data_IF_004370439103
#
_entry.id   IF_004370439103
#
_cell.length_a   1.000
_cell.length_b   1.000
_cell.length_c   1.000
_cell.angle_alpha   90.00
_cell.angle_beta   90.00
_cell.angle_gamma   90.00
#
_symmetry.space_group_name_H-M   'P 1'
#
loop_
_entity.id
_entity.type
_entity.pdbx_description
1 polymer ?
#
# COMPACT_ATOMS: atom_id res chain seq x y z
N UNK A 1 -14.21 15.31 -3.33
CA UNK A 1 -13.05 14.62 -3.47
C UNK A 1 -12.32 14.62 -4.32
N UNK A 2 -13.20 13.72 -5.68
CA UNK A 2 -12.41 12.89 -6.38
C UNK A 2 -11.39 14.19 -7.99
N UNK A 3 -12.73 15.02 -8.02
CA UNK A 3 -12.67 15.96 -8.64
C UNK A 3 -11.02 16.75 -8.83
N UNK A 4 -11.26 17.22 -7.37
CA UNK A 4 -9.40 18.05 -7.10
C UNK A 4 -8.32 17.05 -6.92
N UNK A 5 -8.54 15.88 -6.69
CA UNK A 5 -7.56 15.08 -7.05
C UNK A 5 -7.17 14.74 -8.57
N UNK A 6 -8.26 14.46 -9.37
CA UNK A 6 -7.95 14.60 -10.35
C UNK A 6 -7.00 15.75 -10.78
N UNK A 7 -7.20 16.79 -10.95
CA UNK A 7 -6.40 18.33 -11.36
C UNK A 7 -5.30 18.50 -10.34
N UNK A 8 -5.02 17.93 -9.42
CA UNK A 8 -3.82 17.38 -8.75
C UNK A 8 -2.86 16.45 -9.32
N UNK A 9 -3.61 15.91 -9.73
CA UNK A 9 -2.91 14.39 -10.48
C UNK A 9 -2.34 15.25 -11.81
N UNK A 10 -3.12 15.31 -12.65
CA UNK A 10 -3.03 16.37 -13.82
C UNK A 10 -1.64 17.17 -13.74
N UNK A 11 -1.56 18.20 -12.60
CA UNK A 11 -0.63 18.94 -12.71
C UNK A 11 0.62 18.41 -12.14
N UNK A 12 0.47 17.20 -11.33
CA UNK A 12 1.84 16.78 -11.03
C UNK A 12 2.47 15.88 -12.15
N UNK A 13 1.55 15.14 -12.97
CA UNK A 13 1.63 14.47 -14.36
C UNK A 13 2.89 15.58 -15.31
N UNK A 14 2.01 16.98 -15.45
CA UNK A 14 2.42 18.06 -16.24
C UNK A 14 3.65 18.37 -15.78
N UNK A 15 4.30 18.39 -14.50
CA UNK A 15 5.01 18.77 -13.80
C UNK A 15 6.44 18.22 -14.02
N UNK A 16 5.86 16.58 -14.15
CA UNK A 16 6.85 15.10 -14.36
C UNK A 16 7.21 14.84 -15.27
N UNK A 17 6.31 15.57 -16.29
CA UNK A 17 6.69 15.68 -17.84
C UNK A 17 7.47 16.31 -18.63
N UNK A 18 7.63 17.91 -17.51
CA UNK A 18 8.46 18.62 -17.83
C UNK A 18 10.31 18.85 -17.59
N UNK A 19 10.04 18.10 -16.29
CA UNK A 19 11.29 17.78 -15.11
C UNK A 19 11.59 16.25 -16.23
N UNK A 20 10.87 15.60 -16.83
CA UNK A 20 11.45 14.52 -17.64
C UNK A 20 12.09 15.04 -19.30
N UNK A 21 11.85 15.74 -19.75
CA UNK A 21 12.22 16.65 -20.60
C UNK A 21 13.81 16.72 -20.47
N UNK A 22 14.40 17.19 -18.99
CA UNK A 22 15.99 16.90 -18.95
C UNK A 22 16.14 15.74 -19.20
N UNK A 23 15.53 14.94 -18.98
CA UNK A 23 16.22 13.38 -19.61
C UNK A 23 16.28 13.03 -20.84
N UNK A 24 16.74 12.52 -21.28
CA UNK A 24 16.38 11.82 -22.50
C UNK A 24 15.34 10.57 -22.74
N UNK A 25 14.37 10.55 -21.75
CA UNK A 25 13.62 9.73 -21.76
C UNK A 25 12.24 9.47 -20.60
N UNK A 26 10.98 9.12 -20.50
CA UNK A 26 9.89 9.71 -19.94
C UNK A 26 10.11 7.96 -19.02
N UNK A 27 8.81 8.42 -17.64
CA UNK A 27 8.43 7.48 -17.13
C UNK A 27 7.11 6.71 -18.13
N UNK A 28 6.74 7.09 -18.99
CA UNK A 28 6.08 6.16 -19.56
C UNK A 28 6.65 5.74 -20.75
N UNK A 29 7.96 6.02 -21.17
CA UNK A 29 9.08 4.84 -22.11
C UNK A 29 9.44 3.38 -21.17
N UNK A 30 9.98 4.28 -19.85
CA UNK A 30 10.20 2.95 -18.34
C UNK A 30 8.82 1.74 -18.38
N UNK A 31 8.18 2.61 -18.25
CA UNK A 31 6.93 1.47 -18.19
C UNK A 31 6.85 0.28 -19.50
N UNK A 32 6.51 1.09 -20.17
CA UNK A 32 6.66 0.22 -21.55
C UNK A 32 7.66 -0.82 -21.89
N UNK A 33 8.78 -0.21 -21.90
CA UNK A 33 10.10 -1.38 -22.01
C UNK A 33 9.90 -2.79 -20.51
N UNK A 34 9.61 -2.06 -19.31
CA UNK A 34 9.65 -3.40 -18.33
C UNK A 34 8.26 -4.01 -18.72
N UNK A 35 7.40 -3.53 -19.54
CA UNK A 35 6.11 -4.62 -19.80
C UNK A 35 6.90 -5.58 -21.08
N UNK A 36 7.81 -5.12 -22.12
CA UNK A 36 7.84 -6.12 -22.98
C UNK A 36 8.86 -7.00 -22.52
N UNK A 37 8.88 -8.57 -22.55
CA UNK A 37 9.48 -9.09 -21.89
C UNK A 37 10.04 -9.94 -22.75
N UNK A 38 11.89 -10.76 -22.12
CA UNK A 38 12.01 -11.67 -22.90
C UNK A 38 12.97 -11.29 -24.21
N UNK A 39 12.76 -12.18 -25.47
CA UNK A 39 13.64 -11.24 -26.88
C UNK A 39 13.32 -10.01 -26.97
N UNK A 40 12.08 -9.94 -27.09
CA UNK A 40 11.52 -8.80 -27.74
C UNK A 40 11.63 -7.38 -27.05
N UNK A 41 11.66 -7.92 -25.75
CA UNK A 41 12.19 -6.49 -24.55
C UNK A 41 13.64 -6.15 -24.68
N UNK A 42 14.58 -7.41 -25.01
CA UNK A 42 16.04 -7.16 -25.51
C UNK A 42 16.00 -6.15 -26.64
N UNK A 43 15.17 -7.29 -27.49
CA UNK A 43 15.31 -6.14 -28.97
C UNK A 43 14.52 -4.51 -29.09
N UNK A 44 14.10 -4.30 -28.46
CA UNK A 44 13.00 -2.91 -27.62
C UNK A 44 14.64 -1.88 -26.95
N UNK A 45 14.96 -2.74 -25.72
CA UNK A 45 16.22 -1.92 -25.35
C UNK A 45 17.14 -1.25 -26.41
N UNK A 46 17.56 -2.18 -27.05
CA UNK A 46 18.96 -2.57 -27.73
C UNK A 46 18.64 -1.46 -29.37
N UNK A 47 17.33 -1.62 -29.93
CA UNK A 47 17.04 -1.40 -31.44
C UNK A 47 16.29 0.37 -31.00
N UNK A 48 15.57 0.80 -29.98
CA UNK A 48 15.09 1.52 -29.43
C UNK A 48 15.93 2.80 -28.37
N UNK A 49 16.11 2.27 -27.35
CA UNK A 49 17.24 2.79 -26.15
C UNK A 49 18.79 2.65 -26.45
N UNK A 50 19.11 1.81 -27.44
CA UNK A 50 20.79 2.05 -27.35
C UNK A 50 21.42 0.97 -26.55
N UNK A 51 20.62 -0.26 -26.24
CA UNK A 51 21.11 -0.83 -25.37
C UNK A 51 21.10 -0.38 -23.66
N UNK A 52 21.98 -0.94 -22.57
CA UNK A 52 22.27 -0.49 -21.55
C UNK A 52 23.43 0.74 -21.41
N UNK A 53 24.26 1.11 -22.42
CA UNK A 53 24.53 2.13 -22.32
C UNK A 53 23.88 3.54 -22.50
N UNK A 54 22.76 3.24 -23.78
CA UNK A 54 21.91 4.46 -24.35
C UNK A 54 21.12 4.99 -23.17
N UNK A 55 20.34 4.07 -22.37
CA UNK A 55 19.81 3.97 -21.12
C UNK A 55 20.55 4.89 -20.16
N UNK A 56 21.44 4.46 -19.87
CA UNK A 56 22.46 5.26 -18.82
C UNK A 56 23.12 6.41 -19.20
N UNK A 57 23.08 6.96 -20.73
CA UNK A 57 23.06 8.16 -21.11
C UNK A 57 22.10 8.88 -21.14
N UNK A 58 20.90 8.46 -21.52
CA UNK A 58 19.68 9.28 -21.11
C UNK A 58 18.79 9.77 -20.03
N UNK A 59 19.29 8.72 -18.98
CA UNK A 59 19.29 8.57 -17.51
C UNK A 59 20.32 9.43 -16.61
N UNK A 60 21.44 10.40 -17.80
CA UNK A 60 22.55 11.06 -16.82
C UNK A 60 23.25 9.71 -16.05
N UNK A 61 23.03 8.40 -15.90
CA UNK A 61 24.00 7.78 -14.80
C UNK A 61 25.00 7.08 -15.48
N UNK A 62 26.56 7.20 -14.84
CA UNK A 62 26.91 5.99 -15.27
C UNK A 62 26.98 4.44 -14.51
N UNK A 63 26.81 3.63 -14.99
CA UNK A 63 26.76 1.94 -15.02
C UNK A 63 27.74 1.37 -14.25
N UNK A 64 29.20 2.37 -14.37
CA UNK A 64 30.11 1.57 -12.93
C UNK A 64 29.86 2.72 -11.67
N UNK A 65 30.05 4.08 -12.24
CA UNK A 65 30.15 5.15 -10.60
C UNK A 65 29.07 5.10 -9.88
N UNK A 66 27.51 4.77 -11.02
CA UNK A 66 26.55 4.93 -9.91
C UNK A 66 26.02 6.76 -10.08
N UNK A 67 24.98 7.08 -9.76
CA UNK A 67 24.53 8.64 -9.67
C UNK A 67 25.22 9.24 -8.46
N UNK A 68 25.41 10.65 -8.63
CA UNK A 68 26.23 11.78 -8.16
C UNK A 68 25.17 11.86 -7.14
N UNK A 69 25.54 12.03 -5.29
CA UNK A 69 24.91 12.13 -4.85
C UNK A 69 24.61 14.18 -4.83
N UNK A 70 24.45 14.53 -5.75
CA UNK A 70 23.68 16.13 -5.83
C UNK A 70 22.22 15.80 -5.18
N UNK A 71 22.18 16.64 -4.21
CA UNK A 71 20.33 16.56 -3.47
C UNK A 71 20.00 17.87 -5.05
N UNK A 72 20.42 18.39 -5.82
CA UNK A 72 19.75 19.23 -6.56
C UNK A 72 19.20 18.04 -7.74
N UNK A 73 19.76 17.37 -8.26
CA UNK A 73 20.02 15.99 -9.00
C UNK A 73 18.63 14.40 -8.75
N UNK A 74 18.56 14.26 -7.63
CA UNK A 74 17.95 14.01 -6.81
C UNK A 74 16.67 14.48 -6.69
N UNK A 75 16.66 15.57 -6.55
CA UNK A 75 14.96 16.05 -6.48
C UNK A 75 14.38 16.49 -7.89
N UNK A 76 15.33 16.36 -8.92
CA UNK A 76 14.61 16.57 -10.41
C UNK A 76 14.25 15.50 -10.38
N UNK A 77 15.39 14.22 -10.51
CA UNK A 77 14.51 12.49 -11.08
C UNK A 77 13.09 12.74 -10.00
N UNK A 78 13.23 13.01 -8.67
CA UNK A 78 11.95 12.70 -7.82
C UNK A 78 10.76 13.54 -8.60
N UNK A 79 11.20 14.30 -9.19
CA UNK A 79 10.23 15.57 -9.82
C UNK A 79 9.75 14.77 -11.14
N UNK A 80 10.80 14.31 -12.20
CA UNK A 80 10.65 13.58 -13.08
C UNK A 80 9.70 12.12 -12.77
N UNK A 81 9.67 11.24 -12.00
CA UNK A 81 9.67 9.98 -12.52
C UNK A 81 8.92 9.16 -10.51
N UNK A 82 8.82 10.19 -9.84
CA UNK A 82 7.86 10.19 -8.38
C UNK A 82 9.47 9.57 -7.33
N UNK A 83 8.62 9.21 -6.58
CA UNK A 83 9.41 8.09 -5.19
C UNK A 83 9.24 7.10 -5.34
N UNK A 84 10.03 6.28 -4.94
CA UNK A 84 9.77 4.74 -4.97
C UNK A 84 9.07 4.68 -3.06
N UNK A 85 8.09 5.01 -3.28
CA UNK A 85 6.79 4.81 -2.27
C UNK A 85 5.63 4.59 -2.98
N UNK A 86 4.86 3.74 -2.05
CA UNK A 86 3.35 3.19 -2.68
C UNK A 86 2.69 3.78 -1.31
N UNK A 87 1.88 4.74 -2.25
CA UNK A 87 1.05 5.26 -0.93
C UNK A 87 0.36 4.85 -0.41
N UNK A 88 0.05 5.27 0.57
CA UNK A 88 -0.56 4.48 1.90
C UNK A 88 -2.21 4.27 2.42
N UNK A 89 -2.81 4.02 1.99
CA UNK A 89 -4.64 3.86 2.72
C UNK A 89 -4.70 4.88 3.38
N UNK A 90 -5.70 5.47 2.79
CA UNK A 90 -5.61 6.58 3.96
C UNK A 90 -6.30 6.31 5.71
N UNK A 91 -6.00 6.70 6.28
CA UNK A 91 -6.39 6.41 7.48
C UNK A 91 -7.93 6.42 7.64
N UNK A 92 -8.75 5.10 8.36
CA UNK A 92 -11.05 5.09 8.51
C UNK A 92 -10.66 5.85 9.73
N UNK A 93 -11.75 6.70 10.22
CA UNK A 93 -11.91 7.67 10.77
C UNK A 93 -12.48 6.63 12.00
N UNK A 94 -12.53 7.70 13.25
CA UNK A 94 -13.41 6.85 13.76
C UNK A 94 -14.56 6.48 14.00
N UNK A 95 -15.76 7.42 13.55
CA UNK A 95 -16.68 7.19 13.00
C UNK A 95 -17.13 5.90 11.95
N UNK A 96 -15.99 5.99 10.53
CA UNK A 96 -16.45 5.25 9.84
C UNK A 96 -15.95 3.41 10.86
N UNK A 97 -15.20 3.50 11.45
CA UNK A 97 -14.58 2.60 11.77
C UNK A 97 -16.20 1.71 12.94
N UNK A 98 -16.86 2.83 13.57
CA UNK A 98 -18.08 2.43 14.37
C UNK A 98 -19.42 2.38 13.49
N UNK A 99 -19.19 2.98 12.08
CA UNK A 99 -20.62 2.30 11.10
C UNK A 99 -19.67 1.31 11.10
N UNK A 100 -18.91 0.57 10.78
CA UNK A 100 -18.53 -0.48 10.48
C UNK A 100 -18.80 -1.35 11.26
N UNK A 101 -18.86 -1.25 12.85
CA UNK A 101 -18.85 -2.05 14.06
C UNK A 101 -20.22 -2.15 14.09
N UNK A 102 -21.10 -0.88 13.92
CA UNK A 102 -22.59 -1.62 13.69
C UNK A 102 -23.32 -2.16 12.45
N UNK A 103 -22.76 -2.28 11.44
CA UNK A 103 -22.70 -3.26 10.81
C UNK A 103 -22.50 -4.96 10.92
N UNK A 104 -22.30 -5.52 12.26
CA UNK A 104 -21.92 -6.87 12.17
C UNK A 104 -23.36 -7.17 12.81
N UNK A 105 -23.61 -8.36 12.38
CA UNK A 105 -25.19 -8.99 12.51
C UNK A 105 -25.43 -9.25 13.71
N UNK A 106 -24.60 -9.38 14.47
CA UNK A 106 -24.75 -9.54 16.00
C UNK A 106 -25.50 -8.68 16.81
N UNK A 107 -24.84 -7.42 16.47
CA UNK A 107 -24.94 -6.13 17.16
C UNK A 107 -26.12 -5.19 16.51
N UNK A 108 -26.29 -5.52 15.57
CA UNK A 108 -27.64 -5.05 14.89
C UNK A 108 -28.62 -5.93 15.77
N UNK A 109 -28.76 -7.29 15.62
CA UNK A 109 -29.87 -7.97 16.35
C UNK A 109 -29.90 -7.25 17.89
N UNK A 110 -29.35 -7.52 18.25
CA UNK A 110 -29.38 -6.57 19.64
C UNK A 110 -29.47 -5.20 19.45
N UNK A 111 -29.55 -4.55 18.67
CA UNK A 111 -30.16 -3.02 18.69
C UNK A 111 -32.01 -3.14 18.23
N UNK A 112 -31.97 -4.10 17.34
CA UNK A 112 -33.25 -4.68 17.58
C UNK A 112 -34.31 -5.09 18.63
N UNK A 113 -33.56 -5.98 19.32
CA UNK A 113 -34.36 -6.71 20.27
C UNK A 113 -34.14 -5.39 21.54
N UNK A 114 -33.11 -4.39 21.65
CA UNK A 114 -33.41 -3.29 21.97
C UNK A 114 -34.16 -2.27 22.08
N UNK A 115 -34.90 -2.21 20.80
CA UNK A 115 -35.93 -1.24 20.11
C UNK A 115 -37.16 -1.87 20.40
N UNK A 116 -37.20 -3.24 19.91
CA UNK A 116 -38.46 -3.63 20.30
C UNK A 116 -38.94 -3.48 21.96
N UNK A 117 -37.95 -4.00 22.69
CA UNK A 117 -38.00 -3.98 24.09
C UNK A 117 -38.41 -2.94 24.83
N UNK A 118 -37.92 -1.43 24.08
CA UNK A 118 -38.10 -0.13 24.56
C UNK A 118 -39.58 0.26 24.13
N UNK A 119 -40.00 -0.02 22.79
CA UNK A 119 -40.80 0.18 22.44
C UNK A 119 -42.49 -0.24 23.12
N UNK A 120 -42.14 -1.33 23.76
CA UNK A 120 -42.61 -2.42 24.23
C UNK A 120 -42.98 -2.18 25.52
N UNK A 121 -41.81 -1.22 26.32
CA UNK A 121 -42.34 -0.47 27.67
C UNK A 121 -43.25 0.69 27.55
N UNK A 122 -43.14 1.30 26.43
CA UNK A 122 -44.16 2.22 26.18
C UNK A 122 -45.67 2.22 25.69
N UNK A 123 -45.81 0.65 25.41
CA UNK A 123 -47.24 0.15 24.86
C UNK A 123 -47.75 -0.37 26.27
N UNK A 124 -48.30 0.35 27.20
CA UNK A 124 -49.12 -0.35 28.17
C UNK A 124 -50.70 -0.75 27.68
N UNK A 125 -50.92 -1.53 27.02
CA UNK A 125 -52.70 -2.01 27.06
C UNK A 125 -53.02 -2.15 28.71
N UNK A 126 -54.62 -1.43 28.35
CA UNK A 126 -55.26 -1.54 29.65
C UNK A 126 -55.63 -2.70 29.20
N UNK A 127 -55.28 -3.45 30.88
CA UNK A 127 -56.22 -4.70 31.76
C UNK A 127 -56.09 -5.78 30.86
N UNK A 128 -56.36 -6.97 31.93
CA UNK A 128 -55.96 -8.58 31.71
C UNK A 128 -55.51 -9.35 30.53
N UNK A 129 -54.77 -10.01 30.66
CA UNK A 129 -54.88 -11.75 31.03
C UNK A 129 -53.62 -11.84 30.88
N UNK A 130 -53.50 -13.44 32.05
CA UNK A 130 -51.78 -14.13 32.26
C UNK A 130 -50.81 -13.93 32.72
N UNK A 131 -50.61 -14.23 34.56
CA UNK A 131 -49.61 -14.79 35.18
C UNK A 131 -47.91 -14.37 34.67
N UNK A 132 -47.82 -13.11 35.36
CA UNK A 132 -46.52 -13.68 35.73
C UNK A 132 -46.72 -13.31 37.06
N UNK A 133 -46.50 -14.26 38.11
CA UNK A 133 -46.86 -14.23 39.55
C UNK A 133 -45.37 -13.10 39.95
N UNK A 134 -45.05 -12.54 40.86
CA UNK A 134 -43.79 -11.95 41.33
C UNK A 134 -43.63 -11.13 41.37
N UNK A 135 -44.02 -9.91 41.35
CA UNK A 135 -43.40 -8.54 41.32
C UNK A 135 -44.22 -7.31 41.73
N UNK A 136 -43.96 -6.32 42.51
CA UNK A 136 -44.94 -5.16 43.02
C UNK A 136 -44.86 -4.42 42.11
N UNK A 137 -46.33 -3.40 42.03
CA UNK A 137 -45.96 -2.31 40.68
C UNK A 137 -45.24 -1.35 40.91
N UNK A 138 -44.50 -1.12 40.17
CA UNK A 138 -43.21 -0.02 40.45
C UNK A 138 -43.18 0.32 38.49
N UNK A 139 -44.45 0.47 38.20
CA UNK A 139 -44.76 1.55 36.65
C UNK A 139 -43.46 2.12 36.33
N UNK A 140 -42.94 2.93 37.44
CA UNK A 140 -41.69 3.91 37.11
C UNK A 140 -40.28 3.25 36.59
N UNK A 141 -40.47 1.75 36.67
CA UNK A 141 -38.90 1.21 36.30
C UNK A 141 -38.88 0.36 34.92
N UNK A 142 -40.32 -0.25 34.40
CA UNK A 142 -40.24 -0.30 33.31
C UNK A 142 -39.05 0.18 31.77
N UNK A 143 -39.37 1.22 31.91
CA UNK A 143 -38.42 2.01 30.68
C UNK A 143 -37.40 1.53 31.01
N UNK A 144 -36.89 1.69 32.29
CA UNK A 144 -35.27 1.32 32.61
C UNK A 144 -34.73 0.22 32.01
N UNK A 145 -35.81 -0.80 31.87
CA UNK A 145 -34.93 -2.16 31.53
C UNK A 145 -34.40 -2.12 30.17
N UNK A 146 -35.84 -1.94 29.13
CA UNK A 146 -35.09 -0.98 27.71
C UNK A 146 -34.35 0.15 27.85
N UNK A 147 -33.65 0.86 28.65
CA UNK A 147 -32.92 2.30 28.06
C UNK A 147 -31.87 1.19 28.43
N UNK A 148 -31.13 0.00 29.50
CA UNK A 148 -30.44 -0.19 30.24
C UNK A 148 -29.89 -1.09 28.93
N UNK A 149 -30.79 -2.09 28.01
CA UNK A 149 -30.47 -2.41 26.86
C UNK A 149 -29.37 -1.72 25.91
N UNK A 150 -30.19 -0.41 25.76
CA UNK A 150 -29.56 0.45 24.75
C UNK A 150 -28.22 0.83 25.34
N UNK A 151 -27.77 1.22 26.42
CA UNK A 151 -26.97 1.71 27.10
C UNK A 151 -26.02 0.88 26.90
N UNK A 152 -26.25 -0.56 27.17
CA UNK A 152 -25.16 -2.02 27.21
C UNK A 152 -24.48 -1.75 25.68
N UNK A 153 -26.04 -1.94 24.67
CA UNK A 153 -25.47 -1.67 23.19
C UNK A 153 -24.49 -0.48 22.86
N UNK A 154 -24.69 0.66 23.41
CA UNK A 154 -23.98 1.64 22.83
C UNK A 154 -22.15 1.72 23.80
N UNK A 155 -22.31 1.26 25.00
CA UNK A 155 -21.25 0.70 25.32
C UNK A 155 -20.33 -0.29 25.02
N UNK A 156 -20.74 -1.19 24.20
CA UNK A 156 -20.06 -2.64 23.55
C UNK A 156 -19.48 -1.80 21.97
N UNK A 157 -21.09 -0.96 21.51
CA UNK A 157 -19.93 -0.37 20.27
C UNK A 157 -18.89 0.60 20.27
N UNK A 158 -18.89 1.53 21.69
CA UNK A 158 -18.02 2.32 21.57
C UNK A 158 -16.32 1.67 21.82
N UNK A 159 -16.75 0.57 22.96
CA UNK A 159 -15.63 -0.77 22.97
C UNK A 159 -15.10 -1.16 21.97
N UNK A 160 -16.23 -1.60 21.25
CA UNK A 160 -15.64 -2.12 19.94
C UNK A 160 -14.77 -1.28 18.81
N UNK A 161 -15.21 -0.38 18.46
CA UNK A 161 -15.18 0.94 17.70
C UNK A 161 -13.34 1.41 18.23
N UNK A 162 -13.42 1.56 19.54
CA UNK A 162 -12.17 1.76 20.30
C UNK A 162 -11.23 0.79 20.13
N UNK A 163 -11.43 -0.26 20.06
CA UNK A 163 -10.60 -1.84 20.13
C UNK A 163 -9.81 -1.28 18.64
N UNK A 164 -10.98 -1.31 17.60
CA UNK A 164 -10.57 -1.24 15.86
C UNK A 164 -9.70 -0.23 15.86
N UNK A 165 -10.27 1.25 16.26
CA UNK A 165 -9.49 2.13 16.19
C UNK A 165 -7.91 1.99 16.70
N UNK A 166 -7.70 1.43 17.89
CA UNK A 166 -6.61 1.04 18.77
C UNK A 166 -5.71 0.31 17.64
N UNK A 167 -6.17 -0.66 17.19
CA UNK A 167 -5.14 -2.30 16.09
C UNK A 167 -4.95 -1.08 15.08
N UNK A 168 -5.97 -0.56 14.81
CA UNK A 168 -5.47 0.34 13.48
C UNK A 168 -4.28 1.31 13.14
N UNK A 169 -4.48 1.93 14.51
CA UNK A 169 -3.46 2.77 14.82
C UNK A 169 -1.87 1.79 15.15
N UNK A 170 -1.89 1.22 16.03
CA UNK A 170 -0.86 0.26 15.99
C UNK A 170 -0.27 -0.72 15.00
N UNK A 171 -1.00 -0.98 14.02
CA UNK A 171 -0.54 -1.76 12.86
C UNK A 171 0.17 -0.46 11.45
N UNK A 172 -0.50 0.75 11.70
CA UNK A 172 0.06 1.90 10.93
C UNK A 172 1.56 2.16 11.83
N UNK A 173 1.69 2.06 12.59
CA UNK A 173 2.83 2.34 13.66
C UNK A 173 3.64 1.47 13.31
N UNK A 174 3.77 0.01 13.36
CA UNK A 174 4.24 -1.09 12.79
C UNK A 174 4.55 -1.11 11.26
N UNK A 175 3.75 -0.66 10.31
CA UNK A 175 4.16 -0.54 8.84
C UNK A 175 4.92 0.51 8.94
N UNK A 176 4.89 1.53 9.20
CA UNK A 176 6.01 2.79 9.07
C UNK A 176 6.83 2.37 9.52
N UNK A 177 7.43 1.83 10.58
CA UNK A 177 8.70 1.16 10.95
C UNK A 177 9.43 0.33 10.09
N UNK A 178 9.01 -0.94 10.10
CA UNK A 178 8.75 -1.52 9.03
C UNK A 178 9.65 -1.53 7.50
N UNK A 179 8.84 -0.39 7.03
CA UNK A 179 9.35 0.54 5.71
C UNK A 179 10.29 1.51 5.83
N UNK A 180 10.99 2.19 6.70
CA UNK A 180 11.98 2.96 7.11
C UNK A 180 13.34 1.78 7.72
N UNK A 181 12.85 0.96 8.54
CA UNK A 181 13.94 0.30 8.47
C UNK A 181 14.85 -0.98 7.65
N UNK A 182 14.34 -0.98 5.92
CA UNK A 182 14.34 -1.73 4.95
C UNK A 182 15.39 -0.53 3.78
N UNK A 183 16.51 -1.21 4.17
CA UNK A 183 17.56 -0.50 3.26
C UNK A 183 18.65 -1.30 2.14
N UNK A 184 18.63 -1.04 0.83
CA UNK A 184 18.84 -1.38 -0.16
C UNK A 184 20.69 -0.90 -0.80
N UNK A 185 21.71 -1.68 -0.98
CA UNK A 185 22.60 -1.27 -1.29
C UNK A 185 22.81 -1.02 -2.69
N UNK A 186 23.32 0.31 -3.14
CA UNK A 186 23.28 1.31 -4.19
C UNK A 186 24.76 1.63 -4.14
N UNK A 187 25.18 1.77 -5.25
CA UNK A 187 26.29 2.78 -5.78
C UNK A 187 26.30 3.90 -6.09
N UNK A 188 26.56 4.74 -5.61
CA UNK A 188 26.54 6.15 -5.79
C UNK A 188 27.88 7.04 -5.78
N UNK A 189 28.94 8.03 -6.62
CA UNK A 189 30.26 8.44 -6.53
C UNK A 189 30.64 7.48 -6.21
N UNK A 190 30.66 6.05 -7.03
CA UNK A 190 31.89 5.10 -7.23
C UNK A 190 31.82 4.29 -6.04
N UNK A 191 31.15 4.50 -4.34
CA UNK A 191 31.17 4.06 -3.76
C UNK A 191 29.73 3.36 -3.62
N UNK A 192 30.03 1.82 -2.83
CA UNK A 192 28.48 1.16 -2.36
C UNK A 192 28.21 1.62 -0.95
N UNK A 193 27.08 2.03 -0.93
CA UNK A 193 25.89 2.59 0.24
C UNK A 193 24.91 2.08 0.62
N UNK A 194 24.45 1.87 1.49
CA UNK A 194 23.03 1.21 2.56
C UNK A 194 22.22 2.62 2.32
N UNK A 195 21.07 2.91 1.50
CA UNK A 195 20.30 3.65 1.54
C UNK A 195 18.60 3.07 1.55
N UNK A 196 17.73 3.72 2.61
CA UNK A 196 16.56 3.28 2.80
C UNK A 196 16.10 3.05 1.41
N UNK A 197 15.16 2.14 1.21
CA UNK A 197 14.47 1.40 -0.30
C UNK A 197 13.65 2.98 -0.80
N UNK A 198 13.09 3.95 0.06
CA UNK A 198 12.61 4.78 -0.20
C UNK A 198 13.17 5.95 -0.99
N UNK A 199 14.72 5.76 -0.97
CA UNK A 199 15.63 7.21 -1.39
C UNK A 199 15.57 6.84 -2.69
N UNK A 200 15.27 5.47 -2.85
CA UNK A 200 16.12 4.84 -4.59
C UNK A 200 15.33 5.47 -5.49
N UNK A 201 15.77 6.16 -6.46
CA UNK A 201 15.58 7.03 -7.72
C UNK A 201 16.03 6.31 -8.96
N UNK A 202 15.08 6.57 -9.94
CA UNK A 202 15.16 6.25 -11.27
C UNK A 202 16.97 6.62 -11.78
N UNK A 203 17.41 5.53 -11.97
CA UNK A 203 19.26 5.67 -12.89
C UNK A 203 19.61 5.39 -11.29
N UNK A 204 19.60 4.53 -10.14
CA UNK A 204 20.44 4.14 -9.54
C UNK A 204 20.82 3.00 -9.77
N UNK A 205 22.19 2.40 -8.88
CA UNK A 205 22.59 1.24 -9.80
C UNK A 205 22.74 0.33 -8.61
N UNK A 206 21.77 -0.18 -8.31
CA UNK A 206 21.39 -1.63 -7.10
C UNK A 206 22.41 -2.78 -7.30
N UNK A 207 23.06 -3.14 -6.17
CA UNK A 207 23.68 -4.34 -5.87
C UNK A 207 22.82 -5.39 -5.30
N UNK A 208 22.54 -6.09 -6.15
CA UNK A 208 21.51 -7.12 -5.17
C UNK A 208 22.36 -8.57 -5.33
N UNK A 209 22.61 -9.33 -3.98
CA UNK A 209 22.84 -10.30 -3.72
C UNK A 209 21.56 -11.51 -3.16
N UNK A 210 22.26 -12.67 -2.89
CA UNK A 210 21.20 -13.81 -2.79
C UNK A 210 20.30 -13.43 -1.57
N UNK A 211 19.08 -13.54 -1.37
CA UNK A 211 18.36 -13.70 -0.64
C UNK A 211 17.79 -12.21 -0.16
N UNK A 212 18.15 -10.97 -1.15
CA UNK A 212 17.74 -10.06 -1.41
C UNK A 212 16.18 -9.71 -1.70
N UNK A 213 15.48 -8.91 -1.55
CA UNK A 213 14.05 -8.60 -2.50
C UNK A 213 14.35 -7.26 -2.97
N UNK A 214 14.21 -7.80 -4.26
CA UNK A 214 14.33 -6.37 -5.37
C UNK A 214 13.21 -5.23 -4.89
N UNK A 215 14.00 -3.84 -4.68
CA UNK A 215 13.33 -2.96 -3.82
C UNK A 215 12.51 -2.02 -5.32
N UNK A 216 12.81 -2.24 -6.52
CA UNK A 216 11.99 -1.82 -7.75
C UNK A 216 12.55 -2.18 -9.00
N UNK A 217 11.51 -1.89 -9.62
CA UNK A 217 12.03 -2.75 -11.50
C UNK A 217 12.76 -2.50 -12.01
N UNK A 218 13.79 -3.00 -12.73
CA UNK A 218 15.45 -2.57 -13.20
C UNK A 218 15.43 -3.63 -14.40
N UNK A 219 16.90 -3.28 -14.90
CA UNK A 219 17.67 -3.85 -16.22
C UNK A 219 19.08 -4.19 -15.60
N UNK A 220 19.21 -5.56 -15.66
CA UNK A 220 20.04 -6.21 -15.60
C UNK A 220 21.75 -5.20 -16.23
N UNK A 221 22.74 -4.69 -15.14
CA UNK A 221 23.65 -4.55 -16.10
C UNK A 221 24.86 -5.49 -15.67
N UNK A 222 24.94 -6.42 -15.34
CA UNK A 222 25.89 -7.24 -14.74
C UNK A 222 25.68 -8.22 -13.52
N UNK A 223 25.75 -9.78 -14.54
CA UNK A 223 25.22 -10.78 -13.24
C UNK A 223 26.32 -11.81 -13.60
N UNK A 224 26.08 -12.63 -12.71
CA UNK A 224 26.94 -13.79 -12.36
C UNK A 224 25.84 -14.99 -11.75
N UNK A 225 25.48 -15.59 -12.64
CA UNK A 225 24.68 -16.67 -12.21
C UNK A 225 23.20 -16.15 -11.31
N UNK A 226 22.95 -15.20 -11.79
CA UNK A 226 21.57 -14.21 -11.10
C UNK A 226 20.49 -15.45 -11.47
N UNK A 227 19.58 -15.57 -10.53
CA UNK A 227 18.14 -16.66 -10.44
C UNK A 227 17.90 -15.46 -9.72
N UNK A 228 16.30 -15.37 -10.48
CA UNK A 228 15.57 -14.59 -9.70
C UNK A 228 13.71 -15.50 -9.73
N UNK A 229 13.08 -15.65 -7.94
CA UNK A 229 11.95 -16.29 -8.34
C UNK A 229 11.00 -15.05 -8.45
N UNK A 230 10.26 -15.75 -9.52
CA UNK A 230 8.99 -14.77 -10.25
C UNK A 230 7.81 -15.94 -9.98
N UNK A 231 7.44 -16.58 -9.13
CA UNK A 231 6.69 -17.05 -8.97
C UNK A 231 5.51 -16.22 -8.16
N UNK A 232 5.49 -14.85 -7.58
CA UNK A 232 4.45 -14.00 -7.25
C UNK A 232 3.81 -13.19 -8.02
N UNK A 233 4.25 -13.80 -9.48
CA UNK A 233 4.04 -12.69 -10.56
C UNK A 233 3.28 -14.07 -11.92
N UNK A 234 4.30 -14.85 -11.95
CA UNK A 234 4.14 -15.75 -12.91
C UNK A 234 3.12 -16.94 -12.85
N UNK A 235 2.84 -17.61 -10.98
CA UNK A 235 2.32 -17.97 -9.89
C UNK A 235 3.34 -19.76 -10.64
N UNK A 236 4.40 -20.16 -11.14
CA UNK A 236 5.53 -20.66 -11.39
C UNK A 236 7.08 -20.72 -10.36
N UNK A 237 6.68 -22.12 -9.59
CA UNK A 237 7.76 -21.84 -8.98
C UNK A 237 9.53 -22.09 -9.38
N UNK A 238 9.54 -22.01 -10.45
CA UNK A 238 10.94 -21.95 -11.32
C UNK A 238 11.72 -20.87 -11.09
N UNK A 239 13.15 -20.94 -11.00
CA UNK A 239 13.87 -19.59 -10.67
C UNK A 239 14.01 -19.24 -12.35
N UNK A 240 14.19 -17.96 -12.58
CA UNK A 240 14.47 -17.50 -14.43
C UNK A 240 15.68 -17.16 -14.19
N UNK A 241 16.27 -17.78 -15.04
CA UNK A 241 17.77 -17.22 -14.82
C UNK A 241 17.68 -15.51 -15.91
N UNK A 242 18.47 -14.56 -15.16
CA UNK A 242 18.56 -13.38 -15.49
C UNK A 242 19.62 -13.27 -16.62
N UNK A 243 19.93 -12.49 -17.50
CA UNK A 243 21.26 -12.46 -18.13
C UNK A 243 21.09 -11.77 -18.93
N UNK A 244 22.13 -9.65 -19.51
CA UNK A 244 22.05 -8.83 -20.04
C UNK A 244 21.53 -9.07 -21.72
N UNK A 245 22.03 -10.08 -21.93
CA UNK A 245 21.73 -10.56 -23.64
C UNK A 245 20.36 -11.51 -23.88
N UNK A 246 19.77 -11.83 -22.13
CA UNK A 246 18.65 -12.80 -23.07
C UNK A 246 17.28 -12.64 -21.57
N UNK A 247 17.63 -12.32 -21.00
CA UNK A 247 16.15 -11.56 -20.42
C UNK A 247 17.14 -11.03 -19.02
N UNK A 248 16.75 -9.47 -19.16
CA UNK A 248 17.79 -8.52 -18.48
C UNK A 248 16.38 -7.71 -17.39
N UNK A 249 15.22 -8.10 -17.85
CA UNK A 249 14.66 -7.43 -16.66
C UNK A 249 14.42 -8.16 -15.50
N UNK A 250 14.35 -7.32 -14.35
CA UNK A 250 13.86 -7.52 -12.72
C UNK A 250 12.81 -7.14 -12.32
N UNK A 251 11.93 -7.82 -12.02
CA UNK A 251 10.57 -6.72 -11.58
C UNK A 251 10.73 -7.18 -9.80
N UNK A 252 10.39 -6.07 -9.62
CA UNK A 252 10.08 -6.03 -7.77
C UNK A 252 8.50 -6.81 -7.56
N UNK A 253 8.24 -7.81 -7.03
CA UNK A 253 7.41 -9.05 -6.71
C UNK A 253 7.38 -8.10 -5.15
N UNK A 254 6.45 -7.16 -5.14
CA UNK A 254 6.08 -6.81 -3.78
C UNK A 254 4.90 -7.63 -4.26
N UNK A 255 4.61 -8.54 -3.47
CA UNK A 255 3.76 -9.11 -2.67
C UNK A 255 4.19 -8.78 -1.31
N UNK A 256 3.35 -7.38 -0.92
CA UNK A 256 3.01 -6.78 -0.02
C UNK A 256 1.34 -7.01 0.19
N UNK A 257 0.79 -8.40 0.05
CA UNK A 257 -0.39 -8.83 0.46
C UNK A 257 -0.56 -10.60 1.17
N UNK A 258 -0.30 -10.05 2.20
CA UNK A 258 -1.13 -11.53 3.35
C UNK A 258 -0.79 -12.55 3.10
N UNK A 259 -0.05 -13.15 3.38
CA UNK A 259 -0.61 -15.04 3.61
C UNK A 259 -1.79 -14.53 4.36
N UNK A 260 -2.72 -15.02 3.98
CA UNK A 260 -4.33 -15.61 4.50
C UNK A 260 -3.91 -17.63 4.37
N UNK A 261 -3.73 -17.75 5.44
CA UNK A 261 -4.22 -18.90 6.21
C UNK A 261 -5.75 -19.02 6.15
#
# INVERSE_FOLDING_TARGET
MAKKRKADQANLDALSEEAGREFGISLKDLKTLMQTRGHDGVRELNEIHGGLSGIGQRLKTNLITGLSENASDLSLRVAAFGRNEIPPKPPKTFFRLMFEALQDVTLVILIICAIISFCLSFYHPSEDTFESATKPKEANVEWIEGAAIIIAVIVVVLVTAFNDWTKERQFRGLQSKIELDQKFNVVRNSIVKQIPIKEIVVGDICQVKYGDLLPADGVVVQSNDLKVDESSLTGESDLIKKHESKDPFLLSGNDYYLMKT
#
